data_IF_122896243665
#
_entry.id   IF_122896243665
#
_cell.length_a   1.000
_cell.length_b   1.000
_cell.length_c   1.000
_cell.angle_alpha   90.00
_cell.angle_beta   90.00
_cell.angle_gamma   90.00
#
_symmetry.space_group_name_H-M   'P 1'
#
loop_
_entity.id
_entity.type
_entity.pdbx_description
1 polymer ?
#
# COMPACT_ATOMS: atom_id res chain seq x y z
N UNK A 1 -10.39 -65.23 -45.76
CA UNK A 1 -11.33 -64.30 -45.35
C UNK A 1 -12.21 -64.06 -44.25
N UNK A 2 -11.01 -63.49 -43.25
CA UNK A 2 -11.72 -63.23 -41.97
C UNK A 2 -11.00 -61.32 -41.03
N UNK A 3 -11.94 -61.00 -40.81
CA UNK A 3 -11.79 -59.54 -40.71
C UNK A 3 -10.87 -59.91 -39.86
N UNK A 4 -10.64 -58.21 -39.61
CA UNK A 4 -10.10 -57.77 -37.90
C UNK A 4 -11.13 -56.98 -37.14
N UNK A 5 -10.43 -57.13 -35.81
CA UNK A 5 -11.36 -56.65 -34.57
C UNK A 5 -11.56 -55.32 -34.43
N UNK A 6 -12.61 -55.06 -34.10
CA UNK A 6 -13.73 -54.06 -33.32
C UNK A 6 -12.64 -52.57 -33.07
N UNK A 7 -12.66 -51.58 -33.53
CA UNK A 7 -11.89 -50.54 -32.35
C UNK A 7 -13.22 -50.22 -31.67
N UNK A 8 -12.92 -49.60 -30.52
CA UNK A 8 -13.79 -49.14 -29.20
C UNK A 8 -13.53 -47.38 -29.84
N UNK A 9 -14.71 -46.72 -29.53
CA UNK A 9 -15.35 -45.46 -29.54
C UNK A 9 -14.44 -44.68 -28.12
N UNK A 10 -13.61 -43.92 -27.56
CA UNK A 10 -13.34 -43.26 -26.86
C UNK A 10 -13.48 -41.69 -26.90
N UNK A 11 -14.26 -41.40 -26.17
CA UNK A 11 -16.04 -39.80 -26.16
C UNK A 11 -14.31 -38.49 -26.37
N UNK A 12 -14.73 -37.64 -26.93
CA UNK A 12 -13.55 -36.89 -27.38
C UNK A 12 -14.20 -35.44 -26.19
N UNK A 13 -12.99 -35.46 -25.41
CA UNK A 13 -13.12 -34.42 -24.27
C UNK A 13 -12.45 -32.94 -25.06
N UNK A 14 -13.59 -31.85 -25.32
CA UNK A 14 -13.51 -30.54 -25.11
C UNK A 14 -12.03 -30.17 -24.52
N UNK A 15 -10.87 -29.99 -25.04
CA UNK A 15 -10.09 -29.33 -24.90
C UNK A 15 -10.58 -27.69 -24.61
N UNK A 16 -10.81 -27.09 -23.59
CA UNK A 16 -11.04 -25.83 -23.27
C UNK A 16 -9.47 -25.21 -23.60
N UNK A 17 -9.82 -24.36 -24.84
CA UNK A 17 -9.15 -23.57 -25.10
C UNK A 17 -8.69 -22.57 -24.46
N UNK A 18 -7.92 -21.77 -23.47
CA UNK A 18 -7.81 -21.02 -22.75
C UNK A 18 -7.37 -19.51 -23.16
N UNK A 19 -8.57 -18.72 -23.53
CA UNK A 19 -8.52 -17.71 -24.12
C UNK A 19 -7.31 -16.77 -23.93
N UNK A 20 -6.55 -16.45 -24.59
CA UNK A 20 -5.19 -15.73 -24.43
C UNK A 20 -6.30 -14.25 -23.95
N UNK A 21 -5.45 -13.49 -23.86
CA UNK A 21 -6.03 -11.98 -23.41
C UNK A 21 -6.18 -11.26 -24.74
N UNK A 22 -6.25 -11.49 -25.08
CA UNK A 22 -6.29 -10.57 -26.93
C UNK A 22 -7.96 -9.45 -26.87
N UNK A 23 -7.09 -8.44 -26.68
CA UNK A 23 -8.07 -7.46 -26.96
C UNK A 23 -9.52 -7.21 -26.03
N UNK A 24 -9.01 -5.77 -24.92
CA UNK A 24 -10.25 -5.29 -24.40
C UNK A 24 -11.16 -5.14 -25.34
N UNK A 25 -12.37 -6.23 -25.56
CA UNK A 25 -13.72 -5.85 -26.75
C UNK A 25 -14.84 -6.14 -26.34
N UNK A 26 -15.81 -5.05 -25.89
CA UNK A 26 -16.87 -5.83 -25.77
C UNK A 26 -17.56 -4.91 -24.62
N UNK A 27 -18.14 -4.02 -24.72
CA UNK A 27 -18.81 -3.28 -23.32
C UNK A 27 -18.46 -2.07 -22.94
N UNK A 28 -19.28 -1.24 -22.95
CA UNK A 28 -19.27 0.45 -22.84
C UNK A 28 -18.78 1.06 -21.58
N UNK A 29 -18.38 0.12 -20.49
CA UNK A 29 -17.87 0.71 -18.97
C UNK A 29 -16.56 0.17 -19.16
N UNK A 30 -15.41 1.50 -18.34
CA UNK A 30 -13.78 1.39 -17.59
C UNK A 30 -14.73 0.14 -16.70
N UNK A 31 -13.37 -0.89 -16.50
CA UNK A 31 -13.10 -2.01 -15.00
C UNK A 31 -13.35 -0.92 -14.07
N UNK A 32 -14.35 -1.32 -13.46
CA UNK A 32 -13.61 -0.69 -11.74
C UNK A 32 -12.73 -1.25 -11.20
N UNK A 33 -12.10 -0.16 -10.15
CA UNK A 33 -10.99 -0.47 -9.50
C UNK A 33 -11.01 -1.68 -8.83
N UNK A 34 -11.81 -2.35 -7.63
CA UNK A 34 -12.28 -3.90 -7.73
C UNK A 34 -11.49 -5.10 -9.26
N UNK A 35 -12.35 -4.57 -9.66
CA UNK A 35 -11.81 -5.68 -11.17
C UNK A 35 -10.88 -5.38 -11.45
N UNK A 36 -10.30 -4.32 -11.59
CA UNK A 36 -8.89 -3.77 -11.72
C UNK A 36 -7.55 -4.42 -10.71
N UNK A 37 -8.34 -4.37 -9.53
CA UNK A 37 -7.57 -5.31 -8.54
C UNK A 37 -7.53 -6.50 -8.48
N UNK A 38 -8.59 -7.10 -8.61
CA UNK A 38 -8.75 -8.48 -8.66
C UNK A 38 -7.88 -9.34 -10.30
N UNK A 39 -7.55 -8.22 -11.53
CA UNK A 39 -6.48 -8.26 -12.24
C UNK A 39 -5.19 -9.08 -11.54
N UNK A 40 -5.03 -7.60 -11.52
CA UNK A 40 -3.16 -7.57 -10.60
C UNK A 40 -3.57 -8.85 -9.81
N UNK A 41 -4.40 -9.12 -8.63
CA UNK A 41 -4.04 -10.21 -7.59
C UNK A 41 -3.55 -11.39 -8.73
N UNK A 42 -4.24 -11.54 -9.68
CA UNK A 42 -4.18 -12.80 -10.52
C UNK A 42 -2.90 -12.77 -10.69
N UNK A 43 -2.73 -11.81 -11.17
CA UNK A 43 -1.12 -11.94 -11.92
C UNK A 43 -0.50 -11.34 -11.18
N UNK A 44 -0.26 -11.22 -9.70
CA UNK A 44 0.89 -10.84 -8.65
C UNK A 44 1.62 -12.12 -8.25
N UNK A 45 2.78 -12.34 -9.07
CA UNK A 45 3.49 -13.21 -8.93
C UNK A 45 3.63 -13.80 -7.19
N UNK A 46 3.86 -12.49 -6.82
CA UNK A 46 4.70 -12.22 -5.31
C UNK A 46 3.38 -12.01 -3.95
N UNK A 47 2.01 -12.04 -4.52
CA UNK A 47 0.95 -12.03 -3.14
C UNK A 47 0.77 -13.14 -2.70
N UNK A 48 1.61 -14.87 -3.21
CA UNK A 48 1.28 -15.76 -2.27
C UNK A 48 2.26 -16.46 -1.79
N UNK A 49 3.99 -15.76 -1.74
CA UNK A 49 4.34 -16.60 -1.19
C UNK A 49 4.75 -16.37 0.65
N UNK A 50 4.12 -15.58 1.24
CA UNK A 50 3.93 -15.01 2.23
C UNK A 50 2.98 -16.55 2.84
N UNK A 51 2.76 -17.87 2.16
CA UNK A 51 2.15 -18.91 2.57
C UNK A 51 2.87 -19.93 1.51
N UNK A 52 3.25 -20.69 2.68
CA UNK A 52 3.74 -21.74 2.41
C UNK A 52 2.95 -22.46 2.08
N UNK A 53 3.14 -23.19 0.84
CA UNK A 53 2.14 -23.99 0.00
C UNK A 53 1.05 -23.53 -0.93
N UNK A 54 2.08 -23.11 -2.34
CA UNK A 54 1.67 -23.11 -3.58
C UNK A 54 2.24 -23.76 -4.47
N UNK A 55 2.08 -25.65 -4.55
CA UNK A 55 2.90 -26.07 -5.89
C UNK A 55 2.89 -25.39 -7.44
N UNK A 56 4.45 -25.36 -7.58
CA UNK A 56 5.05 -24.32 -8.89
C UNK A 56 4.26 -25.12 -10.47
N UNK A 57 2.87 -24.31 -10.40
CA UNK A 57 2.22 -24.66 -11.31
C UNK A 57 2.89 -23.84 -12.59
N UNK A 58 3.55 -24.68 -13.38
CA UNK A 58 4.64 -23.90 -14.52
C UNK A 58 3.97 -23.43 -15.86
N UNK A 59 2.76 -23.07 -15.54
CA UNK A 59 2.12 -22.23 -16.66
C UNK A 59 2.25 -20.81 -16.73
N UNK A 60 3.30 -20.51 -15.90
CA UNK A 60 3.63 -18.92 -15.50
C UNK A 60 4.11 -17.50 -16.40
N UNK A 61 3.56 -17.45 -16.96
CA UNK A 61 3.95 -16.22 -17.94
C UNK A 61 3.89 -15.17 -16.96
N UNK A 62 5.28 -14.70 -16.59
CA UNK A 62 5.38 -12.87 -16.77
C UNK A 62 4.49 -12.10 -17.32
N UNK A 63 3.57 -11.58 -17.15
CA UNK A 63 3.05 -10.73 -17.76
C UNK A 63 4.00 -9.49 -18.18
N UNK A 64 3.50 -9.29 -19.84
CA UNK A 64 4.37 -7.82 -20.39
C UNK A 64 4.00 -6.74 -19.81
N UNK A 65 4.97 -6.02 -20.11
CA UNK A 65 5.31 -4.73 -19.82
C UNK A 65 3.72 -3.95 -20.33
N UNK A 66 3.03 -4.43 -21.24
CA UNK A 66 2.24 -3.66 -21.72
C UNK A 66 0.57 -4.09 -20.73
N UNK A 67 1.01 -4.90 -20.16
CA UNK A 67 -0.24 -5.17 -19.46
C UNK A 67 -0.51 -4.34 -17.96
N UNK A 68 0.92 -3.96 -17.49
CA UNK A 68 1.05 -2.97 -16.10
C UNK A 68 1.00 -1.56 -16.69
N UNK A 69 1.27 -1.32 -17.79
CA UNK A 69 0.96 -0.12 -18.33
C UNK A 69 -0.20 0.37 -18.23
N UNK A 70 -1.26 -0.65 -19.03
CA UNK A 70 -2.61 -0.32 -18.82
C UNK A 70 -3.00 -0.36 -17.71
N UNK A 71 -2.78 -0.84 -16.84
CA UNK A 71 -3.16 -1.54 -15.69
C UNK A 71 -3.21 -0.26 -14.71
N UNK A 72 -1.58 0.67 -14.78
CA UNK A 72 -1.17 1.95 -13.94
C UNK A 72 -2.16 3.23 -15.20
N UNK A 73 -2.44 3.12 -16.22
CA UNK A 73 -3.06 3.78 -16.75
C UNK A 73 -4.75 3.87 -16.58
N UNK A 74 -5.14 2.95 -16.27
CA UNK A 74 -6.74 2.40 -15.70
C UNK A 74 -7.06 3.00 -14.49
N UNK A 75 -5.68 2.35 -13.59
CA UNK A 75 -6.27 2.73 -12.41
C UNK A 75 -6.08 3.96 -11.66
N UNK A 76 -4.73 4.60 -11.70
CA UNK A 76 -4.26 5.84 -11.39
C UNK A 76 -4.04 7.04 -12.44
N UNK A 77 -4.63 6.91 -13.63
CA UNK A 77 -4.91 7.58 -14.86
C UNK A 77 -5.82 8.24 -14.99
N UNK A 78 -6.88 7.34 -15.71
CA UNK A 78 -8.10 7.59 -16.53
C UNK A 78 -9.12 7.18 -15.82
N UNK A 79 -8.82 6.20 -14.24
CA UNK A 79 -9.95 5.65 -13.55
C UNK A 79 -9.61 6.25 -12.13
N UNK A 80 -9.09 7.84 -12.17
CA UNK A 80 -8.75 8.54 -11.22
C UNK A 80 -9.92 9.29 -10.25
N UNK A 81 -10.85 8.79 -9.63
CA UNK A 81 -12.29 9.41 -9.29
C UNK A 81 -11.40 10.56 -8.36
N UNK A 82 -12.34 11.85 -8.88
CA UNK A 82 -12.29 13.19 -8.11
C UNK A 82 -12.96 13.38 -7.25
N UNK A 83 -11.98 13.13 -5.96
CA UNK A 83 -12.82 12.71 -4.52
C UNK A 83 -12.17 14.27 -4.11
N UNK A 84 -12.43 15.60 -4.18
CA UNK A 84 -12.37 16.96 -3.70
C UNK A 84 -11.07 17.16 -4.36
N UNK A 85 -10.66 18.54 -3.70
CA UNK A 85 -9.59 19.09 -3.83
C UNK A 85 -7.88 19.27 -3.36
N UNK A 86 -8.43 17.67 -2.17
CA UNK A 86 -7.19 17.96 -1.69
C UNK A 86 -6.41 16.89 -1.46
N UNK A 87 -6.95 16.02 -2.83
CA UNK A 87 -5.88 14.91 -3.57
C UNK A 87 -4.74 15.39 -4.07
N UNK A 88 -3.83 14.09 -3.77
CA UNK A 88 -2.21 14.18 -4.28
C UNK A 88 -2.38 14.02 -5.42
N UNK A 89 -1.47 14.92 -6.13
CA UNK A 89 -1.68 14.93 -7.76
C UNK A 89 0.07 14.32 -8.13
N UNK A 90 0.63 13.42 -7.37
CA UNK A 90 1.83 12.96 -7.91
C UNK A 90 1.63 11.21 -8.26
N UNK A 91 2.44 11.17 -9.82
CA UNK A 91 2.24 10.46 -9.66
C UNK A 91 3.86 9.48 -9.99
N UNK A 92 3.89 8.32 -9.80
CA UNK A 92 5.36 8.06 -9.14
C UNK A 92 6.06 6.65 -10.35
N UNK A 93 6.92 6.71 -10.93
CA UNK A 93 7.30 5.63 -12.30
C UNK A 93 8.81 5.58 -11.91
N UNK A 94 9.16 4.09 -11.68
CA UNK A 94 10.22 3.62 -11.20
C UNK A 94 11.30 3.26 -12.43
N UNK A 95 12.13 3.39 -12.56
CA UNK A 95 13.19 3.09 -13.45
C UNK A 95 13.77 1.78 -13.54
N UNK A 96 13.84 1.61 -14.84
CA UNK A 96 13.45 -0.18 -14.86
C UNK A 96 15.59 -0.14 -15.24
N UNK A 97 15.69 -0.83 -14.27
CA UNK A 97 17.44 -1.15 -14.31
C UNK A 97 18.31 -1.95 -15.16
N UNK A 98 17.64 -2.72 -16.21
CA UNK A 98 17.68 -3.11 -17.58
C UNK A 98 18.74 -2.68 -18.25
N UNK A 99 18.66 -1.43 -18.37
CA UNK A 99 19.59 -0.77 -19.55
C UNK A 99 20.89 0.18 -19.16
N UNK A 100 21.39 0.33 -18.28
CA UNK A 100 22.30 1.65 -17.84
C UNK A 100 23.74 0.91 -17.32
N UNK A 101 24.79 1.62 -17.68
CA UNK A 101 26.07 1.31 -17.32
C UNK A 101 26.58 2.89 -16.69
N UNK A 102 27.57 3.08 -15.97
CA UNK A 102 28.66 4.22 -15.15
C UNK A 102 27.70 5.40 -14.36
N UNK A 103 26.57 6.16 -14.74
CA UNK A 103 25.88 6.47 -13.42
C UNK A 103 24.67 5.92 -13.51
N UNK A 104 24.14 5.58 -11.99
CA UNK A 104 22.76 5.23 -11.50
C UNK A 104 22.30 6.20 -11.84
N UNK A 105 20.90 5.83 -12.33
CA UNK A 105 19.69 6.94 -12.15
C UNK A 105 18.68 6.69 -10.85
N UNK A 106 18.30 8.35 -11.08
CA UNK A 106 17.57 7.84 -9.53
C UNK A 106 16.40 6.64 -9.75
N UNK A 107 15.98 5.93 -8.26
CA UNK A 107 15.35 4.73 -8.50
C UNK A 107 14.06 5.04 -9.05
N UNK A 108 13.58 6.40 -9.08
CA UNK A 108 12.03 6.28 -9.22
C UNK A 108 12.22 8.44 -9.88
N UNK A 109 11.15 8.50 -10.64
CA UNK A 109 11.15 10.10 -11.01
C UNK A 109 9.34 9.99 -10.60
N UNK A 110 8.93 11.31 -10.25
CA UNK A 110 7.56 11.68 -9.85
C UNK A 110 7.24 12.87 -10.94
N UNK A 111 6.06 12.72 -11.18
CA UNK A 111 5.05 13.48 -12.54
C UNK A 111 3.55 14.40 -11.82
N UNK A 112 3.30 15.27 -11.98
CA UNK A 112 2.22 15.85 -11.73
C UNK A 112 1.15 15.25 -12.60
N UNK A 113 0.23 14.73 -12.06
CA UNK A 113 -0.80 13.99 -12.82
C UNK A 113 -1.46 14.41 -14.05
N UNK A 114 -1.89 14.00 -15.13
CA UNK A 114 -2.60 14.88 -16.36
C UNK A 114 -3.57 13.66 -17.16
N UNK A 115 -4.32 13.78 -17.61
CA UNK A 115 -5.63 12.96 -18.21
C UNK A 115 -5.25 12.15 -19.45
N UNK A 116 -3.91 12.13 -19.52
CA UNK A 116 -3.45 11.03 -20.44
C UNK A 116 -1.69 10.48 -19.78
N UNK A 117 -1.62 9.89 -20.21
CA UNK A 117 -0.58 8.63 -19.24
C UNK A 117 0.85 9.40 -20.34
N UNK A 118 0.52 9.39 -21.15
CA UNK A 118 1.54 10.35 -22.57
C UNK A 118 1.94 11.63 -22.50
N UNK A 119 1.50 12.30 -21.48
CA UNK A 119 1.31 13.28 -21.14
C UNK A 119 2.70 13.76 -19.48
N UNK A 120 2.13 12.43 -19.18
CA UNK A 120 2.99 12.26 -17.77
C UNK A 120 4.93 11.52 -18.47
N UNK A 121 4.64 10.52 -19.73
CA UNK A 121 5.72 10.14 -19.61
C UNK A 121 6.42 10.69 -21.14
N UNK A 122 7.41 11.71 -20.97
CA UNK A 122 8.58 12.33 -21.68
C UNK A 122 9.32 11.31 -22.06
N UNK A 123 9.65 10.33 -21.31
CA UNK A 123 10.89 9.84 -21.50
C UNK A 123 10.71 8.25 -22.12
N UNK A 124 11.84 7.54 -23.01
CA UNK A 124 11.88 5.97 -23.24
C UNK A 124 10.52 5.26 -22.36
N UNK A 125 9.28 5.30 -23.08
CA UNK A 125 8.66 4.00 -22.43
C UNK A 125 9.50 2.74 -21.78
N UNK A 126 10.17 2.35 -22.32
CA UNK A 126 11.17 1.36 -22.35
C UNK A 126 12.16 1.28 -21.04
N UNK A 127 12.46 2.48 -20.33
CA UNK A 127 13.18 2.38 -19.30
C UNK A 127 12.39 2.45 -18.06
N UNK A 128 10.93 2.71 -18.08
CA UNK A 128 10.16 2.24 -17.13
C UNK A 128 9.75 0.48 -16.59
N UNK A 129 10.15 0.59 -15.19
CA UNK A 129 9.46 -0.51 -14.72
C UNK A 129 7.70 -0.60 -14.20
N UNK A 130 6.99 -1.04 -15.41
CA UNK A 130 5.52 -0.70 -15.12
C UNK A 130 4.95 -1.08 -14.18
N UNK A 131 5.60 -2.77 -13.38
CA UNK A 131 5.00 -3.08 -12.98
C UNK A 131 5.34 -2.83 -11.53
N UNK A 132 6.52 -2.19 -11.15
CA UNK A 132 6.55 -1.70 -9.92
C UNK A 132 6.57 -0.34 -9.91
N UNK A 133 6.51 0.24 -10.88
CA UNK A 133 5.81 1.85 -10.82
C UNK A 133 3.81 1.71 -10.11
N UNK A 134 3.24 0.57 -10.82
CA UNK A 134 1.89 0.86 -10.19
C UNK A 134 1.93 0.05 -8.15
N UNK A 135 2.47 -0.72 -8.65
CA UNK A 135 2.83 -1.04 -6.83
C UNK A 135 3.46 0.23 -5.98
N UNK A 136 3.97 0.78 -6.68
CA UNK A 136 4.64 2.43 -5.57
C UNK A 136 3.27 2.63 -5.81
N UNK A 137 2.59 3.40 -7.26
CA UNK A 137 1.61 4.11 -6.79
C UNK A 137 0.25 3.62 -6.07
N UNK A 138 0.31 2.36 -5.64
CA UNK A 138 -0.44 1.73 -4.74
C UNK A 138 -0.61 1.98 -3.65
N UNK A 139 0.38 1.79 -3.18
CA UNK A 139 1.28 2.00 -1.90
C UNK A 139 1.02 3.58 -1.72
N UNK A 140 1.46 4.90 -2.62
CA UNK A 140 1.47 6.05 -1.97
C UNK A 140 0.63 6.66 -1.68
N UNK A 141 -0.76 6.20 -2.96
CA UNK A 141 -2.26 6.48 -2.85
C UNK A 141 -3.06 5.78 -1.66
N UNK A 142 -2.57 4.91 -1.00
CA UNK A 142 -3.61 4.18 -0.21
C UNK A 142 -3.30 4.96 1.14
N UNK A 143 -4.22 4.99 1.83
CA UNK A 143 -4.20 5.73 3.23
C UNK A 143 -3.73 5.21 4.40
N UNK A 144 -2.68 6.06 5.45
CA UNK A 144 -2.66 5.04 6.24
C UNK A 144 -2.63 5.78 7.84
N UNK A 145 -2.53 5.63 8.56
CA UNK A 145 -2.75 5.66 9.63
C UNK A 145 -2.09 5.33 11.15
N UNK A 146 -0.86 6.02 11.62
CA UNK A 146 -0.26 5.70 12.85
C UNK A 146 -0.75 5.66 13.84
N UNK A 147 -1.00 5.06 15.01
CA UNK A 147 -1.58 4.88 16.27
C UNK A 147 -0.35 4.84 16.96
N UNK A 148 -0.21 5.68 18.19
CA UNK A 148 0.73 5.35 19.15
C UNK A 148 0.52 5.06 20.35
N UNK A 149 0.09 4.68 21.25
CA UNK A 149 -0.52 4.21 22.31
C UNK A 149 0.11 3.76 23.63
N UNK A 150 -0.11 4.20 24.90
CA UNK A 150 0.70 3.85 26.19
C UNK A 150 -0.08 3.21 27.01
N UNK A 151 0.65 1.90 27.08
CA UNK A 151 0.18 0.74 27.91
C UNK A 151 1.05 0.25 29.17
N UNK A 152 -0.14 0.27 30.28
CA UNK A 152 0.95 -0.61 31.49
C UNK A 152 1.20 -2.20 30.60
N UNK A 153 2.21 -2.91 31.31
CA UNK A 153 3.26 -4.06 30.63
C UNK A 153 2.27 -4.67 31.41
N UNK A 154 2.13 -4.64 32.82
CA UNK A 154 1.31 -5.70 34.05
C UNK A 154 -0.57 -5.88 33.18
N UNK A 155 -1.00 -4.81 32.97
CA UNK A 155 -2.18 -4.85 32.09
C UNK A 155 -1.97 -5.92 31.00
N UNK A 156 -1.17 -5.98 30.12
CA UNK A 156 -0.82 -6.51 28.65
C UNK A 156 -0.53 -7.91 29.21
N UNK A 157 -0.02 -8.10 30.15
CA UNK A 157 0.62 -9.75 30.54
C UNK A 157 -0.90 -9.91 30.97
N UNK A 158 -1.91 -9.35 31.51
CA UNK A 158 -3.03 -10.00 32.31
C UNK A 158 -4.25 -10.23 31.05
N UNK A 159 -3.55 -9.47 30.20
CA UNK A 159 -5.05 -9.79 28.69
C UNK A 159 -4.34 -11.17 28.17
N UNK A 160 -3.21 -11.29 28.09
CA UNK A 160 -2.86 -12.45 27.42
C UNK A 160 -3.45 -13.40 28.20
N UNK A 161 -4.31 -13.77 29.13
CA UNK A 161 -4.71 -14.46 30.31
C UNK A 161 -6.15 -14.58 30.53
N UNK A 162 -6.63 -13.20 30.01
CA UNK A 162 -8.16 -13.05 30.38
C UNK A 162 -8.92 -12.46 29.19
N UNK A 163 -8.72 -12.24 28.35
CA UNK A 163 -9.09 -12.09 27.05
C UNK A 163 -10.06 -10.51 26.56
N UNK A 164 -9.70 -10.06 27.92
CA UNK A 164 -10.62 -8.76 28.30
C UNK A 164 -9.65 -7.15 27.32
N UNK A 165 -10.35 -6.35 26.25
CA UNK A 165 -9.33 -5.59 25.93
C UNK A 165 -9.38 -4.31 27.14
N UNK A 166 -7.87 -4.03 26.86
CA UNK A 166 -7.90 -3.16 27.84
C UNK A 166 -7.26 -1.36 27.69
N UNK A 167 -8.22 -0.60 28.16
CA UNK A 167 -8.12 0.94 27.57
C UNK A 167 -5.85 1.33 27.46
N UNK A 168 -5.68 1.65 26.71
CA UNK A 168 -5.20 2.81 26.62
C UNK A 168 -4.70 3.90 27.93
N UNK A 169 -3.52 3.55 28.56
CA UNK A 169 -2.88 5.18 29.42
C UNK A 169 -3.68 6.48 28.70
N UNK A 170 -2.57 6.08 27.41
CA UNK A 170 -3.07 7.28 26.56
C UNK A 170 -2.95 6.74 25.03
N UNK A 171 -3.79 7.43 24.60
CA UNK A 171 -3.84 6.96 22.72
C UNK A 171 -3.60 7.85 21.80
N UNK A 172 -3.15 7.95 20.91
CA UNK A 172 -2.93 9.31 19.69
C UNK A 172 -3.03 8.57 18.48
N UNK A 173 -3.79 8.67 17.28
CA UNK A 173 -3.78 8.49 15.85
C UNK A 173 -3.50 9.58 15.10
N UNK A 174 -2.84 9.00 13.97
CA UNK A 174 -2.22 10.15 13.24
C UNK A 174 -2.59 10.25 11.16
N UNK A 175 -3.10 10.50 10.78
CA UNK A 175 -2.82 10.34 9.50
C UNK A 175 -1.27 10.67 8.81
N UNK A 176 -0.86 9.41 8.28
CA UNK A 176 0.33 9.81 7.95
C UNK A 176 0.62 8.85 6.01
N UNK A 177 1.54 9.55 5.28
CA UNK A 177 1.47 9.62 3.66
C UNK A 177 2.66 8.31 3.80
N UNK A 178 2.39 7.73 3.14
CA UNK A 178 3.57 6.82 2.55
C UNK A 178 4.73 7.61 1.29
N UNK A 179 5.92 7.56 1.73
CA UNK A 179 6.71 8.21 0.87
C UNK A 179 8.03 7.28 0.53
N UNK A 180 8.14 6.83 -1.05
CA UNK A 180 9.71 6.61 -1.99
C UNK A 180 10.93 7.26 -1.00
N UNK A 181 11.18 8.41 -0.60
CA UNK A 181 11.62 9.19 0.17
C UNK A 181 11.64 8.88 1.71
N UNK A 182 12.91 9.83 2.07
CA UNK A 182 13.20 9.72 3.39
C UNK A 182 13.86 10.93 4.31
N UNK A 183 13.39 11.42 4.75
CA UNK A 183 13.05 12.64 5.78
C UNK A 183 14.65 12.61 6.47
N UNK A 184 15.80 13.19 6.50
CA UNK A 184 16.87 13.00 7.48
C UNK A 184 16.15 14.08 8.61
N UNK A 185 15.43 13.66 9.48
CA UNK A 185 15.35 14.84 10.65
C UNK A 185 16.59 14.98 11.51
N UNK A 186 16.77 16.49 10.88
CA UNK A 186 17.93 16.58 12.41
C UNK A 186 17.05 18.17 13.24
N UNK A 187 17.20 17.10 14.33
CA UNK A 187 16.45 18.17 15.81
C UNK A 187 16.81 19.86 15.34
N UNK A 188 18.26 19.78 14.97
CA UNK A 188 18.29 20.89 15.14
C UNK A 188 18.52 22.38 14.04
N UNK A 189 17.59 21.71 12.76
CA UNK A 189 17.76 22.59 11.71
C UNK A 189 16.52 23.48 11.39
N UNK A 190 16.82 24.65 10.93
CA UNK A 190 15.67 25.56 10.90
C UNK A 190 15.51 25.63 9.13
N UNK A 191 15.85 24.58 8.44
CA UNK A 191 16.25 24.44 6.82
C UNK A 191 15.47 23.32 6.54
N UNK A 192 15.00 23.43 5.51
CA UNK A 192 14.55 22.43 4.31
C UNK A 192 15.53 21.42 4.62
N UNK A 193 14.27 19.98 5.04
CA UNK A 193 15.15 18.61 5.26
C UNK A 193 15.39 18.18 4.01
N UNK A 194 16.68 17.91 3.41
CA UNK A 194 16.97 17.20 2.31
C UNK A 194 16.21 16.05 2.46
N UNK A 195 15.44 15.72 1.26
CA UNK A 195 14.93 14.30 1.36
C UNK A 195 15.82 13.53 0.23
N UNK A 196 16.06 12.38 0.98
CA UNK A 196 16.78 11.10 0.28
C UNK A 196 16.02 10.25 -0.25
N UNK A 197 16.62 9.55 -1.53
CA UNK A 197 15.59 8.11 -2.01
C UNK A 197 15.53 7.24 -1.07
N UNK A 198 14.57 6.72 -0.74
CA UNK A 198 14.48 5.39 0.15
C UNK A 198 14.33 4.23 -0.57
N UNK A 199 13.66 4.37 -1.53
CA UNK A 199 13.03 2.94 -2.22
C UNK A 199 14.12 2.01 -2.85
N UNK A 200 14.15 0.86 -2.40
CA UNK A 200 12.18 0.40 -2.15
C UNK A 200 11.87 0.46 -1.27
N UNK A 201 12.28 0.84 -0.01
CA UNK A 201 12.01 1.23 1.36
C UNK A 201 10.72 2.37 1.01
N UNK A 202 10.07 2.54 2.20
CA UNK A 202 8.60 3.36 1.46
C UNK A 202 8.74 3.69 3.16
N UNK A 203 8.71 5.02 3.56
CA UNK A 203 8.79 5.74 4.97
C UNK A 203 7.03 5.96 5.06
N UNK A 204 7.40 6.41 6.48
CA UNK A 204 5.61 6.74 6.82
C UNK A 204 6.22 7.87 8.09
N UNK A 205 6.33 9.32 7.73
CA UNK A 205 6.83 10.24 8.06
C UNK A 205 5.37 11.04 9.09
N UNK A 206 5.38 11.75 9.97
CA UNK A 206 4.58 12.41 10.82
C UNK A 206 5.17 13.79 10.72
N UNK A 207 4.91 14.74 10.00
CA UNK A 207 5.20 16.30 9.92
C UNK A 207 4.92 16.97 11.04
N UNK A 208 3.80 16.41 11.21
CA UNK A 208 3.23 17.92 12.31
C UNK A 208 3.18 16.92 13.90
N UNK A 209 4.73 16.64 14.38
CA UNK A 209 4.82 16.25 15.44
C UNK A 209 4.22 16.99 16.96
N UNK A 210 4.47 18.18 16.97
CA UNK A 210 5.00 18.80 17.70
C UNK A 210 3.00 18.97 17.87
N UNK A 211 2.31 19.08 19.05
CA UNK A 211 1.42 19.27 19.56
C UNK A 211 0.56 17.94 20.04
N UNK A 212 0.43 16.57 18.76
CA UNK A 212 -0.38 15.57 19.21
C UNK A 212 0.33 14.58 19.72
N UNK A 213 1.81 14.58 20.11
CA UNK A 213 2.31 13.78 20.64
C UNK A 213 3.37 14.00 21.99
N UNK A 214 2.94 15.75 22.13
CA UNK A 214 3.88 16.42 23.78
C UNK A 214 3.31 15.23 24.91
N UNK A 215 2.07 14.95 25.00
CA UNK A 215 1.55 14.42 26.10
C UNK A 215 1.56 12.93 26.16
N UNK A 216 2.17 12.36 24.78
CA UNK A 216 2.74 10.83 24.32
C UNK A 216 4.45 10.67 25.14
N UNK A 217 4.34 10.40 26.83
CA UNK A 217 5.64 10.56 27.81
C UNK A 217 5.35 9.63 28.21
N UNK A 218 6.33 8.49 28.50
CA UNK A 218 6.86 7.33 29.22
C UNK A 218 7.37 7.86 30.28
N UNK A 219 6.49 8.35 31.34
CA UNK A 219 6.49 8.62 32.76
C UNK A 219 6.90 7.51 33.85
N UNK A 220 5.97 6.39 33.72
CA UNK A 220 5.89 5.20 34.51
C UNK A 220 7.41 4.48 33.70
N UNK A 221 8.20 3.25 34.90
CA UNK A 221 8.81 2.62 34.18
C UNK A 221 8.23 1.39 34.14
N UNK A 222 6.72 0.47 34.79
CA UNK A 222 5.61 -0.20 34.15
C UNK A 222 4.84 0.13 33.03
N UNK A 223 5.22 1.11 32.01
CA UNK A 223 4.39 2.21 30.67
C UNK A 223 5.58 1.39 29.49
N UNK A 224 4.75 1.08 28.42
CA UNK A 224 5.45 0.55 27.26
C UNK A 224 4.78 1.90 26.47
N UNK A 225 5.50 2.27 25.08
CA UNK A 225 4.93 2.70 23.85
C UNK A 225 4.30 1.45 22.99
N UNK A 226 3.10 1.50 22.74
CA UNK A 226 2.60 0.42 21.51
C UNK A 226 2.31 1.16 19.98
N UNK A 227 3.21 0.54 19.32
CA UNK A 227 2.86 1.65 18.04
C UNK A 227 2.50 0.69 16.58
N UNK A 228 1.23 1.32 16.19
CA UNK A 228 0.51 0.35 15.16
C UNK A 228 0.42 1.35 13.80
N UNK A 229 0.80 0.86 12.59
CA UNK A 229 0.56 1.19 11.43
C UNK A 229 -0.19 0.67 10.78
N UNK A 230 -1.27 1.41 10.33
CA UNK A 230 -3.00 0.43 9.50
C UNK A 230 -2.51 0.85 7.87
N UNK A 231 -3.08 0.10 7.24
CA UNK A 231 -3.38 0.85 5.63
C UNK A 231 -5.38 0.65 5.95
N UNK A 232 -5.97 1.50 5.20
CA UNK A 232 -7.37 1.40 5.34
C UNK A 232 -7.55 3.02 4.01
N UNK A 233 -8.59 2.79 3.26
CA UNK A 233 -9.26 3.27 2.13
C UNK A 233 -7.92 3.29 1.40
N UNK A 234 -8.75 5.04 0.47
CA UNK A 234 -7.57 5.33 -0.94
C UNK A 234 -7.46 4.09 -1.75
N UNK A 235 -6.70 3.63 -2.50
CA UNK A 235 -5.86 3.07 -3.89
C UNK A 235 -6.18 1.39 -3.62
N UNK A 236 -6.15 0.93 -2.44
CA UNK A 236 -5.70 -0.56 -2.39
C UNK A 236 -7.24 -0.99 -1.51
N UNK A 237 -7.98 0.15 -1.53
CA UNK A 237 -9.30 -0.46 -0.86
C UNK A 237 -10.13 0.24 -1.35
N UNK A 238 -10.76 0.05 -2.31
CA UNK A 238 -11.79 0.79 -3.20
C UNK A 238 -13.27 0.82 -2.15
N UNK A 239 -13.94 1.82 -2.20
CA UNK A 239 -15.54 1.76 -1.78
C UNK A 239 -16.41 1.11 -2.55
N UNK A 240 -16.71 0.22 -2.17
CA UNK A 240 -18.20 0.13 -3.09
C UNK A 240 -19.32 0.99 -3.54
N UNK A 241 -19.47 1.25 -4.08
CA UNK A 241 -20.65 2.41 -4.34
C UNK A 241 -21.89 1.63 -4.94
N UNK A 242 -22.19 0.87 -3.99
CA UNK A 242 -24.00 0.87 -4.01
C UNK A 242 -24.30 1.70 -4.95
N UNK A 243 -25.24 1.70 -6.16
CA UNK A 243 -25.18 2.78 -6.69
C UNK A 243 -26.55 3.30 -5.70
N UNK A 244 -26.38 4.76 -5.72
CA UNK A 244 -27.39 5.12 -5.46
C UNK A 244 -28.31 5.84 -6.63
N UNK A 245 -29.08 5.14 -6.52
CA UNK A 245 -30.66 5.18 -7.57
C UNK A 245 -31.78 5.48 -6.23
N UNK A 246 -31.71 6.51 -6.02
CA UNK A 246 -33.09 7.48 -6.30
C UNK A 246 -33.30 8.74 -5.39
N UNK A 247 -33.90 9.45 -6.17
CA UNK A 247 -34.36 10.47 -5.35
C UNK A 247 -35.57 10.76 -4.70
N UNK A 248 -35.35 10.86 -3.24
CA UNK A 248 -36.28 12.10 -2.50
C UNK A 248 -35.61 12.90 -1.27
N UNK A 249 -35.91 14.07 -1.76
CA UNK A 249 -36.03 15.30 -0.68
C UNK A 249 -37.10 15.04 0.65
N UNK A 250 -36.03 14.83 2.08
CA UNK A 250 -36.82 15.13 2.60
C UNK A 250 -36.17 15.51 4.13
N UNK A 251 -35.62 16.65 4.88
CA UNK A 251 -35.05 17.33 5.57
C UNK A 251 -35.64 16.49 7.05
N UNK A 252 -35.07 16.09 8.14
CA UNK A 252 -35.20 16.27 9.59
C UNK A 252 -34.21 15.21 10.34
N UNK A 253 -33.75 15.89 11.59
CA UNK A 253 -32.22 14.79 11.79
C UNK A 253 -33.55 13.99 13.19
N UNK A 254 -32.65 13.39 13.00
CA UNK A 254 -32.72 12.43 14.97
C UNK A 254 -31.61 11.03 14.74
N UNK A 255 -31.01 10.68 15.32
CA UNK A 255 -30.05 9.78 15.49
C UNK A 255 -30.44 8.35 15.11
N UNK A 256 -30.09 7.61 14.00
CA UNK A 256 -30.10 6.16 14.02
C UNK A 256 -28.79 6.11 13.43
N UNK A 257 -27.91 5.16 14.69
CA UNK A 257 -26.92 4.67 14.52
C UNK A 257 -26.75 3.21 13.31
N UNK A 258 -25.97 4.02 11.98
CA UNK A 258 -25.80 3.15 11.43
C UNK A 258 -24.52 2.74 11.39
N UNK A 259 -25.04 0.68 11.85
CA UNK A 259 -23.89 -0.04 11.71
C UNK A 259 -22.78 0.09 10.66
N UNK A 260 -21.97 1.03 10.68
CA UNK A 260 -20.99 1.29 9.25
C UNK A 260 -19.97 0.56 9.87
N UNK A 261 -20.07 -0.84 9.16
CA UNK A 261 -18.87 -1.64 9.49
C UNK A 261 -17.55 -0.98 9.14
N UNK A 262 -16.53 -0.90 9.83
CA UNK A 262 -15.53 -0.08 9.94
C UNK A 262 -14.88 -0.18 8.45
N UNK A 263 -14.64 0.44 7.67
CA UNK A 263 -13.90 0.53 6.32
C UNK A 263 -13.11 -0.94 6.56
N UNK A 264 -12.64 -1.76 5.90
CA UNK A 264 -11.48 -3.12 5.73
C UNK A 264 -10.13 -2.05 6.05
N UNK A 265 -9.53 -2.74 7.17
CA UNK A 265 -8.23 -2.18 7.79
C UNK A 265 -7.28 -3.27 7.71
N UNK A 266 -5.89 -2.88 7.39
CA UNK A 266 -5.06 -4.00 7.59
C UNK A 266 -3.79 -3.52 8.18
N UNK A 267 -3.76 -3.94 9.28
CA UNK A 267 -2.30 -3.66 9.95
C UNK A 267 -0.90 -4.19 9.47
N UNK A 268 -0.24 -3.60 9.09
CA UNK A 268 1.20 -3.46 8.46
C UNK A 268 1.96 -3.72 9.14
N UNK A 269 2.16 -2.77 10.67
CA UNK A 269 2.75 -2.74 11.87
C UNK A 269 2.41 -2.45 12.94
N UNK A 270 2.83 -3.71 14.04
CA UNK A 270 2.70 -3.47 15.40
C UNK A 270 3.82 -3.82 16.17
N UNK A 271 4.73 -3.29 16.74
CA UNK A 271 5.70 -2.76 17.55
C UNK A 271 5.25 -2.36 19.14
N UNK A 272 6.28 -2.62 19.86
CA UNK A 272 6.09 -2.28 20.91
C UNK A 272 7.65 -2.01 21.76
N UNK A 273 8.11 -0.68 22.73
CA UNK A 273 9.12 -0.42 23.18
C UNK A 273 8.96 -0.12 24.73
N UNK A 274 9.70 -0.56 25.31
CA UNK A 274 9.50 -0.75 27.12
C UNK A 274 10.16 1.01 27.33
N UNK A 275 9.51 1.29 28.46
CA UNK A 275 10.05 2.02 29.29
C UNK A 275 12.15 2.39 29.25
N UNK A 276 12.62 1.38 30.06
CA UNK A 276 13.38 0.71 30.06
C UNK A 276 14.90 1.21 28.20
N UNK A 277 13.67 0.73 27.27
CA UNK A 277 14.82 0.52 25.97
C UNK A 277 14.96 2.46 25.66
N UNK A 278 13.69 2.97 25.66
CA UNK A 278 13.69 4.54 25.46
C UNK A 278 14.60 4.80 26.74
N UNK A 279 14.81 4.71 28.01
CA UNK A 279 15.80 5.13 28.45
C UNK A 279 16.94 5.01 28.05
N UNK A 280 17.72 3.59 27.47
CA UNK A 280 18.83 3.55 27.40
C UNK A 280 18.93 4.40 26.03
N UNK A 281 18.26 4.51 25.28
CA UNK A 281 18.58 5.15 23.58
C UNK A 281 18.61 6.33 24.26
N UNK A 282 17.60 7.09 24.93
CA UNK A 282 18.26 8.43 25.30
C UNK A 282 19.57 8.37 25.94
N UNK A 283 19.60 7.87 26.89
CA UNK A 283 21.25 7.75 27.93
C UNK A 283 22.54 7.36 27.25
N UNK A 284 22.31 6.74 25.48
CA UNK A 284 23.29 5.89 24.70
C UNK A 284 24.21 7.60 24.42
N UNK A 285 25.27 7.35 24.53
CA UNK A 285 25.85 8.77 23.99
C UNK A 285 26.02 8.45 22.35
N UNK A 286 25.95 10.24 22.12
CA UNK A 286 25.40 10.17 20.53
C UNK A 286 27.03 10.14 19.90
N UNK A 287 27.00 8.82 19.27
CA UNK A 287 28.47 8.42 18.43
C UNK A 287 28.09 9.79 17.66
N UNK A 288 28.48 10.98 17.97
CA UNK A 288 28.95 11.77 16.69
C UNK A 288 30.38 13.04 17.17
N UNK A 289 30.72 12.60 18.40
CA UNK A 289 31.60 13.24 18.75
C UNK A 289 33.20 12.91 18.87
N UNK A 290 33.62 11.55 18.22
CA UNK A 290 34.84 11.63 17.71
C UNK A 290 34.94 11.00 16.39
N UNK A 291 35.38 12.17 15.38
CA UNK A 291 36.13 12.15 14.64
C UNK A 291 36.25 13.82 14.39
N UNK A 292 37.19 14.28 15.15
CA UNK A 292 38.27 15.35 14.99
C UNK A 292 39.88 14.63 15.68
N UNK A 293 40.35 14.58 15.08
CA UNK A 293 41.84 14.90 15.23
C UNK A 293 42.56 15.11 13.87
#
# INVERSE_FOLDING_TARGET
MAAPPSTSSSPSGEIAVERSPSSFGGGDAAPSRLELLSMVKKHSHLIGWTVVEAEDDASDVEMDDKFWHEMLDLFFVRGRVSKSREEDDLVFFVNSMKTHGFEDPPPFFVRRWAPKLEKLINVNVSEIDWERSFYLNLVTHTSYTVTVAIYSIGDLRNRAEKSKRLPPVYKVSKTVYASPSRVNFRLDRRKAVETVPAYPNICFSVDDFDDPFDAVVLSDPEHCYCVILNAHDGAAFPEETKSKNDSSNIQCGANSGSNQENPPKRTLFSGYVSYQNVREAYDAPSMTSSMRA
#
